data_IF_780872142679
#
_entry.id   IF_780872142679
#
_cell.length_a   1.000
_cell.length_b   1.000
_cell.length_c   1.000
_cell.angle_alpha   90.00
_cell.angle_beta   90.00
_cell.angle_gamma   90.00
#
_symmetry.space_group_name_H-M   'P 1'
#
loop_
_entity.id
_entity.type
_entity.pdbx_description
1 polymer ?
#
# COMPACT_ATOMS: atom_id res chain seq x y z
N UNK A 1 0.69 -5.03 7.02
CA UNK A 1 -0.36 -4.31 6.40
C UNK A 1 -1.75 -4.87 5.58
N UNK A 2 -3.15 -4.21 5.22
CA UNK A 2 -3.94 -4.69 5.18
C UNK A 2 -4.27 -3.75 4.32
N UNK A 3 -5.25 -4.52 2.66
CA UNK A 3 -5.57 -3.95 1.73
C UNK A 3 -6.89 -4.20 1.26
N UNK A 4 -8.14 -3.41 1.02
CA UNK A 4 -9.19 -3.78 0.58
C UNK A 4 -9.75 -2.96 -0.72
N UNK A 5 -9.91 -3.64 -1.85
CA UNK A 5 -10.52 -3.44 -3.02
C UNK A 5 -12.57 -3.08 -2.63
N UNK A 6 -13.00 -1.91 -3.36
CA UNK A 6 -14.53 -1.84 -2.80
C UNK A 6 -14.66 -0.66 -4.61
N UNK A 7 -15.26 -0.91 -4.86
CA UNK A 7 -15.60 -0.44 -6.50
C UNK A 7 -14.22 0.21 -7.16
N UNK A 8 -14.02 0.97 -7.52
CA UNK A 8 -13.02 1.93 -8.10
C UNK A 8 -12.13 2.27 -7.15
N UNK A 9 -12.00 1.70 -5.92
CA UNK A 9 -11.78 2.12 -4.72
C UNK A 9 -10.82 1.18 -4.13
N UNK A 10 -9.27 1.24 -3.45
CA UNK A 10 -8.58 0.35 -2.90
C UNK A 10 -8.14 1.81 -1.37
N UNK A 11 -8.21 0.80 -0.31
CA UNK A 11 -8.08 1.39 0.84
C UNK A 11 -7.07 0.63 0.92
N UNK A 12 -5.47 0.89 1.94
CA UNK A 12 -4.91 0.41 2.12
C UNK A 12 -4.39 0.73 3.85
N UNK A 13 -3.93 0.05 4.62
CA UNK A 13 -3.67 0.32 5.86
C UNK A 13 -2.02 -0.13 6.13
N UNK A 14 -1.03 1.35 5.90
CA UNK A 14 0.22 0.97 6.28
C UNK A 14 0.80 0.48 7.83
N UNK A 15 2.05 0.61 8.11
CA UNK A 15 2.50 0.49 9.65
C UNK A 15 3.60 1.29 9.22
N UNK A 16 3.68 2.87 9.60
CA UNK A 16 4.67 4.30 9.15
C UNK A 16 4.72 4.72 10.37
N UNK A 17 5.78 6.05 10.29
CA UNK A 17 6.14 6.98 11.10
C UNK A 17 5.74 8.02 10.46
N UNK A 18 5.46 9.04 11.69
CA UNK A 18 4.59 9.95 11.27
C UNK A 18 5.78 11.24 10.56
N UNK A 19 7.04 10.93 10.80
CA UNK A 19 7.91 11.15 10.01
C UNK A 19 8.19 10.86 8.30
N UNK A 20 8.01 9.73 8.29
CA UNK A 20 8.04 8.89 7.34
C UNK A 20 6.83 7.39 7.36
N UNK A 21 5.79 8.28 6.30
CA UNK A 21 4.69 7.62 5.73
C UNK A 21 5.27 6.59 5.06
N UNK A 22 4.71 5.18 4.82
CA UNK A 22 5.25 4.13 3.92
C UNK A 22 3.96 4.52 3.56
N UNK A 23 3.80 5.53 2.28
CA UNK A 23 2.90 5.81 1.58
C UNK A 23 2.79 4.59 0.24
N UNK A 24 1.60 3.97 0.09
CA UNK A 24 1.22 3.44 -0.90
C UNK A 24 0.85 3.68 -2.42
N UNK A 25 1.40 2.84 -3.09
CA UNK A 25 1.38 3.33 -4.77
C UNK A 25 0.91 2.07 -5.82
N UNK A 26 -0.01 2.63 -6.58
CA UNK A 26 -0.79 1.71 -7.46
C UNK A 26 0.61 1.26 -8.27
N UNK A 27 1.06 0.41 -9.08
CA UNK A 27 2.15 0.10 -9.79
C UNK A 27 1.63 -0.98 -10.86
N UNK A 28 0.71 -1.72 -11.05
CA UNK A 28 -0.11 -2.46 -11.83
C UNK A 28 -1.55 -3.04 -11.21
N UNK A 29 -2.77 -2.88 -12.39
CA UNK A 29 -3.73 -3.59 -11.99
C UNK A 29 -4.28 -4.93 -12.79
N UNK A 30 -3.39 -6.05 -12.73
CA UNK A 30 -3.83 -7.74 -14.00
C UNK A 30 -4.83 -7.85 -13.71
N UNK A 31 -5.77 -7.11 -15.06
CA UNK A 31 -7.68 -7.83 -14.83
C UNK A 31 -7.99 -8.79 -15.17
N UNK A 32 -6.91 -9.47 -16.03
CA UNK A 32 -6.96 -11.06 -15.88
C UNK A 32 -7.29 -12.35 -15.11
N UNK A 33 -6.10 -12.02 -14.10
CA UNK A 33 -5.80 -12.40 -12.88
C UNK A 33 -6.77 -11.88 -11.25
N UNK A 34 -7.53 -11.15 -11.73
CA UNK A 34 -8.01 -10.01 -11.14
C UNK A 34 -7.29 -9.76 -9.58
N UNK A 35 -6.36 -9.06 -9.92
CA UNK A 35 -4.81 -8.82 -8.97
C UNK A 35 -4.28 -7.46 -9.19
N UNK A 36 -4.30 -6.58 -7.58
CA UNK A 36 -3.79 -5.37 -8.03
C UNK A 36 -2.59 -5.27 -7.09
N UNK A 37 -1.55 -4.93 -7.65
CA UNK A 37 -0.10 -4.79 -7.25
C UNK A 37 0.05 -3.61 -6.68
N UNK A 38 0.43 -3.24 -5.69
CA UNK A 38 0.58 -2.22 -4.73
C UNK A 38 2.40 -2.65 -4.31
N UNK A 39 2.99 -1.09 -4.12
CA UNK A 39 4.40 -0.49 -3.65
C UNK A 39 4.54 0.37 -2.53
N UNK A 40 5.14 0.20 -1.52
CA UNK A 40 4.97 1.61 -0.67
C UNK A 40 6.55 2.01 -0.85
N UNK A 41 6.26 3.39 -0.29
CA UNK A 41 7.81 3.80 -0.15
C UNK A 41 8.15 3.82 1.09
N UNK A 42 9.29 3.42 0.40
CA UNK A 42 10.69 3.15 1.50
C UNK A 42 10.88 4.08 2.11
N UNK A 43 11.69 4.55 3.04
CA UNK A 43 12.56 4.75 3.72
C UNK A 43 13.94 4.34 4.94
N UNK A 44 15.06 5.13 5.09
CA UNK A 44 15.91 4.87 5.87
C UNK A 44 15.67 4.67 7.28
N UNK A 45 15.97 3.90 7.86
CA UNK A 45 14.82 3.49 9.55
C UNK A 45 15.77 4.49 10.47
N UNK A 46 17.25 5.37 10.06
CA UNK A 46 17.73 6.60 10.92
C UNK A 46 17.32 7.42 10.49
N UNK A 47 16.11 8.19 9.71
CA UNK A 47 15.79 9.29 9.40
C UNK A 47 14.24 9.01 9.70
N UNK A 48 13.58 8.38 10.49
CA UNK A 48 12.54 8.41 11.27
C UNK A 48 12.37 7.96 12.49
N UNK A 49 10.96 9.28 13.23
CA UNK A 49 10.19 9.01 14.38
C UNK A 49 10.02 7.31 14.44
N UNK A 50 10.44 7.21 15.82
CA UNK A 50 9.78 6.00 16.39
C UNK A 50 8.58 5.89 16.96
N UNK A 51 7.61 6.47 16.60
CA UNK A 51 6.26 6.72 16.55
C UNK A 51 5.27 6.23 15.17
N UNK A 52 5.76 4.67 14.76
CA UNK A 52 5.67 3.59 14.32
C UNK A 52 3.46 3.90 14.58
N UNK A 53 3.01 3.89 13.34
CA UNK A 53 1.61 3.77 13.85
C UNK A 53 0.55 3.31 12.78
N UNK A 54 -0.76 2.66 12.46
CA UNK A 54 -1.19 2.51 11.35
C UNK A 54 -1.55 3.91 10.48
N UNK A 55 -1.31 3.82 9.59
CA UNK A 55 -1.38 4.67 8.43
C UNK A 55 -2.94 4.15 7.35
N UNK A 56 -3.83 4.96 6.97
CA UNK A 56 -5.12 4.10 6.31
C UNK A 56 -4.78 5.85 4.93
N UNK A 57 -4.77 4.85 3.88
CA UNK A 57 -4.71 5.71 2.51
C UNK A 57 -5.76 4.96 1.72
N UNK A 58 -6.10 5.88 1.16
CA UNK A 58 -7.16 5.66 -0.62
C UNK A 58 -6.71 5.99 -1.28
N UNK A 59 -6.70 5.05 -2.28
CA UNK A 59 -5.89 4.88 -3.61
C UNK A 59 -7.64 4.83 -4.65
N UNK A 60 -7.39 5.78 -5.68
CA UNK A 60 -8.14 5.51 -7.31
C UNK A 60 -7.33 4.47 -7.60
N UNK A 61 -8.26 3.37 -8.54
CA UNK A 61 -7.55 2.33 -9.46
C UNK A 61 -7.71 2.19 -9.87
N UNK A 62 -8.88 3.88 -10.52
CA UNK A 62 -9.34 4.38 -12.42
C UNK A 62 -10.49 3.34 -13.10
N UNK A 63 -10.67 1.85 -12.18
CA UNK A 63 -11.65 1.04 -12.76
C UNK A 63 -12.16 0.10 -11.55
N UNK A 64 -13.41 -0.29 -11.96
CA UNK A 64 -13.87 -1.25 -10.93
C UNK A 64 -13.16 -2.49 -10.57
N UNK A 65 -13.06 -2.63 -8.87
CA UNK A 65 -12.06 -3.68 -8.77
C UNK A 65 -13.06 -4.82 -7.65
N UNK A 66 -14.02 -4.94 -7.72
CA UNK A 66 -14.81 -5.84 -7.61
C UNK A 66 -14.50 -7.62 -7.48
N UNK A 67 -14.06 -8.42 -6.35
CA UNK A 67 -13.68 -9.68 -6.97
C UNK A 67 -12.19 -9.50 -7.38
N UNK A 68 -11.49 -8.22 -6.95
CA UNK A 68 -9.78 -8.70 -7.18
C UNK A 68 -9.50 -8.89 -5.39
N UNK A 69 -8.08 -9.82 -5.72
CA UNK A 69 -7.27 -9.94 -4.66
C UNK A 69 -6.19 -9.18 -4.68
N UNK A 70 -6.06 -8.60 -3.64
CA UNK A 70 -4.83 -7.57 -3.73
C UNK A 70 -3.53 -8.06 -2.90
N UNK A 71 -2.79 -7.91 -3.67
CA UNK A 71 -1.54 -8.80 -3.56
C UNK A 71 -0.91 -7.10 -3.04
N UNK A 72 0.38 -7.31 -2.29
CA UNK A 72 1.12 -6.54 -1.91
C UNK A 72 2.65 -6.87 -2.04
N UNK A 73 3.35 -6.52 -2.82
CA UNK A 73 4.66 -6.27 -2.77
C UNK A 73 5.53 -5.38 -2.02
N UNK A 74 5.99 -5.81 -0.74
CA UNK A 74 6.98 -4.74 0.03
C UNK A 74 8.42 -4.29 -1.27
N UNK A 75 8.00 -3.06 -1.24
CA UNK A 75 9.34 -2.76 -2.02
C UNK A 75 9.96 -2.38 -1.22
N UNK A 76 11.09 -3.56 -0.24
CA UNK A 76 11.50 -3.72 0.34
C UNK A 76 12.56 -2.56 0.98
N UNK A 77 12.37 -1.77 1.61
CA UNK A 77 12.46 -0.64 2.48
C UNK A 77 13.31 -0.81 3.74
N UNK A 78 13.98 -2.27 4.10
CA UNK A 78 14.63 -1.98 5.43
C UNK A 78 14.09 -2.35 6.82
N UNK A 79 14.49 -3.59 7.23
CA UNK A 79 15.03 -3.85 8.29
C UNK A 79 14.07 -5.01 8.87
N UNK A 80 15.12 -6.10 8.92
CA UNK A 80 16.46 -6.97 9.30
C UNK A 80 17.54 -7.03 8.10
#
# INVERSE_FOLDING_TARGET
MRAYASDESLVVITSGSSSCPSIPEILAVESEKQVVEIALTAWPADVCTADLAPRTFTLDAARDLTGFTVEVTDGAGGAD
#
